data_IF_620458452113
#
_entry.id   IF_620458452113
#
_cell.length_a   1.000
_cell.length_b   1.000
_cell.length_c   1.000
_cell.angle_alpha   90.00
_cell.angle_beta   90.00
_cell.angle_gamma   90.00
#
_symmetry.space_group_name_H-M   'P 1'
#
loop_
_entity.id
_entity.type
_entity.pdbx_description
1 polymer ?
#
# COMPACT_ATOMS: atom_id res chain seq x y z
N UNK A 1 2.27 -4.13 -9.76
CA UNK A 1 3.03 -3.04 -10.15
C UNK A 1 2.95 -1.98 -9.03
N UNK A 2 2.85 -2.32 -7.58
CA UNK A 2 2.96 -1.49 -6.67
C UNK A 2 3.23 0.10 -6.56
N UNK A 3 4.44 -0.14 -7.21
CA UNK A 3 5.71 1.17 -7.17
C UNK A 3 4.60 2.17 -8.55
N UNK A 4 4.18 1.95 -9.27
CA UNK A 4 3.92 2.62 -10.22
C UNK A 4 2.67 3.24 -10.62
N UNK A 5 1.68 3.45 -9.05
CA UNK A 5 1.31 4.40 -8.63
C UNK A 5 1.56 5.45 -7.66
N UNK A 6 2.67 5.24 -7.12
CA UNK A 6 3.33 6.60 -6.81
C UNK A 6 3.81 7.88 -7.68
N UNK A 7 3.90 7.24 -8.86
CA UNK A 7 4.70 8.12 -10.46
C UNK A 7 3.64 8.50 -10.93
N UNK A 8 2.16 8.33 -10.78
CA UNK A 8 1.35 8.82 -11.58
C UNK A 8 0.12 9.39 -10.81
N UNK A 9 -0.03 10.55 -11.52
CA UNK A 9 -1.39 11.42 -11.01
C UNK A 9 -2.92 10.61 -11.10
N UNK A 10 -3.63 11.09 -10.39
CA UNK A 10 -5.08 10.57 -9.60
C UNK A 10 -5.87 10.82 -10.88
N UNK A 11 -5.26 11.06 -12.35
CA UNK A 11 -6.33 11.22 -13.32
C UNK A 11 -5.61 9.62 -14.35
N UNK A 12 -4.77 9.21 -13.93
CA UNK A 12 -4.18 7.96 -14.80
C UNK A 12 -5.18 7.14 -14.15
N UNK A 13 -5.75 6.34 -13.13
CA UNK A 13 -6.42 5.46 -12.66
C UNK A 13 -8.61 6.08 -12.31
N UNK A 14 -8.97 5.05 -12.25
CA UNK A 14 -10.02 5.14 -11.92
C UNK A 14 -10.25 4.84 -10.64
N UNK A 15 -10.90 5.24 -9.57
CA UNK A 15 -10.98 4.87 -8.14
C UNK A 15 -11.09 3.44 -8.17
N UNK A 16 -11.96 3.06 -8.99
CA UNK A 16 -11.61 1.66 -8.41
C UNK A 16 -10.55 0.57 -8.66
N UNK A 17 -9.77 1.06 -9.72
CA UNK A 17 -8.84 0.58 -10.04
C UNK A 17 -8.09 0.64 -9.04
N UNK A 18 -7.60 2.69 -8.72
CA UNK A 18 -6.96 2.44 -7.66
C UNK A 18 -7.16 1.32 -6.09
N UNK A 19 -8.53 1.52 -5.51
CA UNK A 19 -8.97 0.65 -4.87
C UNK A 19 -8.83 -0.76 -4.66
N UNK A 20 -9.01 -1.26 -5.87
CA UNK A 20 -8.42 -3.17 -6.04
C UNK A 20 -6.93 -2.74 -6.10
N UNK A 21 -5.93 -2.05 -6.14
CA UNK A 21 -4.51 -1.81 -6.42
C UNK A 21 -3.75 -1.83 -5.20
N UNK A 22 -4.31 -0.65 -4.68
CA UNK A 22 -4.02 -0.56 -3.01
C UNK A 22 -4.27 -1.64 -2.33
N UNK A 23 -5.87 -2.04 -2.17
CA UNK A 23 -5.85 -3.60 -1.40
C UNK A 23 -4.85 -4.43 -1.93
N UNK A 24 -4.53 -5.01 -3.21
CA UNK A 24 -3.61 -5.71 -3.30
C UNK A 24 -2.10 -6.03 -3.09
N UNK A 25 -1.76 -4.73 -2.27
CA UNK A 25 -0.76 -4.23 -2.01
C UNK A 25 -0.39 -4.18 -0.72
N UNK A 26 -1.39 -3.85 0.50
CA UNK A 26 -1.68 -4.01 1.92
C UNK A 26 -1.94 -5.92 2.18
N UNK A 27 -2.28 -6.19 0.72
CA UNK A 27 -2.10 -8.39 1.30
C UNK A 27 -1.14 -8.04 1.16
N UNK A 28 0.03 -8.09 0.13
CA UNK A 28 1.16 -8.25 -0.73
C UNK A 28 2.49 -7.71 0.62
N UNK A 29 2.12 -6.57 0.93
CA UNK A 29 2.45 -6.25 1.97
C UNK A 29 2.40 -7.21 3.65
N UNK A 30 1.27 -7.08 4.12
CA UNK A 30 0.89 -8.62 5.18
C UNK A 30 1.64 -9.66 5.00
N UNK A 31 1.44 -10.28 3.73
CA UNK A 31 2.03 -11.67 3.54
C UNK A 31 3.38 -11.60 4.00
N UNK A 32 3.86 -10.40 3.12
CA UNK A 32 5.51 -10.66 3.30
C UNK A 32 6.02 -10.41 5.14
N UNK A 33 5.07 -9.38 5.70
CA UNK A 33 5.04 -9.49 6.67
C UNK A 33 5.23 -10.75 7.78
N UNK A 34 4.31 -11.53 7.27
CA UNK A 34 4.37 -13.17 8.33
C UNK A 34 5.75 -13.90 7.57
N UNK A 35 5.76 -13.83 6.03
CA UNK A 35 6.70 -14.82 5.85
C UNK A 35 8.33 -13.95 6.25
N UNK A 36 8.29 -12.49 6.87
CA UNK A 36 9.68 -11.90 7.50
C UNK A 36 9.67 -12.27 8.90
N UNK A 37 8.44 -12.91 9.53
CA UNK A 37 8.26 -12.80 10.95
C UNK A 37 8.48 -14.52 11.21
N UNK A 38 7.99 -15.24 10.20
CA UNK A 38 8.69 -16.53 10.29
C UNK A 38 10.05 -16.71 9.73
N UNK A 39 10.31 -16.15 9.22
CA UNK A 39 12.14 -16.02 8.68
C UNK A 39 13.02 -15.41 10.44
N UNK A 40 12.71 -15.00 11.16
CA UNK A 40 12.69 -14.35 12.38
C UNK A 40 13.27 -12.92 12.43
N UNK A 41 13.04 -11.91 10.96
CA UNK A 41 13.46 -10.70 10.61
C UNK A 41 12.48 -9.87 11.03
N UNK A 42 12.16 -9.73 12.32
CA UNK A 42 11.49 -9.14 12.62
C UNK A 42 11.28 -7.66 12.40
N UNK A 43 12.29 -6.77 12.47
CA UNK A 43 12.37 -5.69 11.77
C UNK A 43 12.13 -5.23 10.31
N UNK A 44 12.03 -6.03 9.35
CA UNK A 44 11.88 -5.94 8.20
C UNK A 44 10.07 -6.51 8.47
N UNK A 45 9.85 -6.94 9.33
CA UNK A 45 8.45 -7.43 9.45
C UNK A 45 7.67 -6.00 9.55
N UNK A 46 8.03 -5.81 10.74
CA UNK A 46 7.47 -4.44 10.80
C UNK A 46 7.78 -3.21 10.09
N UNK A 47 8.53 -3.23 8.78
CA UNK A 47 8.23 -2.11 7.99
C UNK A 47 7.40 -2.59 6.61
N UNK A 48 6.91 -3.72 6.82
CA UNK A 48 5.98 -3.89 6.28
C UNK A 48 4.78 -4.36 6.39
N UNK A 49 4.51 -3.76 7.85
CA UNK A 49 3.59 -4.03 8.47
C UNK A 49 3.18 -2.51 8.17
N UNK A 50 3.83 -1.61 8.61
CA UNK A 50 4.09 -0.11 8.22
C UNK A 50 3.43 0.18 7.01
N UNK A 51 4.37 -0.22 6.13
CA UNK A 51 3.65 -0.22 4.64
C UNK A 51 2.55 -0.66 4.45
N UNK A 52 1.91 -1.41 5.03
CA UNK A 52 0.51 -2.13 4.84
C UNK A 52 -0.69 -1.45 5.49
N UNK A 53 -0.32 -0.86 6.39
CA UNK A 53 -0.92 0.17 7.60
C UNK A 53 -1.00 1.47 6.60
N UNK A 54 0.05 1.92 5.98
CA UNK A 54 -0.01 3.03 5.49
C UNK A 54 -1.12 2.61 4.00
N UNK A 55 -1.06 1.56 3.01
CA UNK A 55 -1.58 1.48 2.18
C UNK A 55 -3.63 1.26 2.76
N UNK A 56 -3.64 1.12 4.04
CA UNK A 56 -5.12 0.95 4.26
C UNK A 56 -5.48 2.52 4.60
N UNK A 57 -4.74 3.16 5.24
CA UNK A 57 -4.98 4.73 5.17
C UNK A 57 -5.22 5.29 3.77
N UNK A 58 -4.29 5.33 2.39
CA UNK A 58 -4.77 5.49 1.26
C UNK A 58 -5.63 5.43 0.89
N UNK A 59 -6.19 3.71 1.38
CA UNK A 59 -7.70 3.25 0.53
C UNK A 59 -8.46 4.07 1.33
N UNK A 60 -8.86 4.40 2.75
CA UNK A 60 -9.64 5.12 3.71
C UNK A 60 -9.75 6.25 2.66
N UNK A 61 -8.65 7.03 2.65
CA UNK A 61 -8.35 8.55 1.79
C UNK A 61 -9.17 8.27 0.51
N UNK A 62 -8.93 7.33 -0.27
CA UNK A 62 -9.61 7.18 -1.28
C UNK A 62 -11.17 7.29 -1.61
N UNK A 63 -11.58 6.23 -0.30
CA UNK A 63 -12.82 6.27 -0.15
C UNK A 63 -14.00 7.23 0.15
N UNK A 64 -12.72 8.23 1.16
CA UNK A 64 -13.17 9.72 1.34
C UNK A 64 -13.06 10.83 0.31
N UNK A 65 -12.56 10.60 -0.53
CA UNK A 65 -12.20 11.59 -1.91
C UNK A 65 -11.19 12.47 -2.02
N UNK A 66 -10.27 11.90 -0.83
CA UNK A 66 -9.17 13.05 -0.11
C UNK A 66 -8.10 12.33 -0.82
N UNK A 67 -8.08 11.64 -1.35
CA UNK A 67 -6.78 10.33 -1.71
C UNK A 67 -5.23 11.37 -2.63
N UNK A 68 -4.35 11.52 -1.92
CA UNK A 68 -3.50 11.87 -2.70
C UNK A 68 -2.15 10.95 -3.12
N UNK A 69 -1.70 10.64 -4.27
CA UNK A 69 -0.42 9.76 -4.42
C UNK A 69 0.46 10.05 -2.99
N UNK A 70 0.83 9.24 -2.38
CA UNK A 70 2.25 9.33 -1.40
C UNK A 70 3.41 9.56 -1.77
N UNK A 71 3.91 10.98 -2.29
CA UNK A 71 5.53 10.52 -2.36
C UNK A 71 6.28 10.41 -1.35
N UNK A 72 6.30 9.35 -1.49
CA UNK A 72 7.37 8.58 -0.17
C UNK A 72 8.76 8.97 -0.85
N UNK A 73 9.63 10.59 -0.30
CA UNK A 73 10.41 10.98 -1.14
C UNK A 73 11.70 10.45 -0.82
#
# INVERSE_FOLDING_TARGET
MPAARHFLSRTTFSDDQLRTDIKADAAASRKAQRELQEAGKHHLADQMGAAADEALDELSDLNNGIWKPNHHS
#
